data_IF_578114188069
#
_entry.id   IF_578114188069
#
_cell.length_a   1.000
_cell.length_b   1.000
_cell.length_c   1.000
_cell.angle_alpha   90.00
_cell.angle_beta   90.00
_cell.angle_gamma   90.00
#
_symmetry.space_group_name_H-M   'P 1'
#
loop_
_entity.id
_entity.type
_entity.pdbx_description
1 polymer ?
#
# COMPACT_ATOMS: atom_id res chain seq x y z
N UNK A 1 -10.09 10.43 3.78
CA UNK A 1 -9.77 9.73 2.46
C UNK A 1 -11.39 9.49 2.07
N UNK A 2 -11.11 10.19 0.58
CA UNK A 2 -12.40 9.78 -0.18
C UNK A 2 -13.13 8.20 -0.32
N UNK A 3 -13.91 7.66 -0.68
CA UNK A 3 -14.29 6.35 -0.57
C UNK A 3 -13.73 5.52 -1.96
N UNK A 4 -13.82 6.53 -3.04
CA UNK A 4 -13.49 6.25 -4.43
C UNK A 4 -11.80 5.38 -4.32
N UNK A 5 -11.08 6.37 -3.36
CA UNK A 5 -9.41 6.07 -3.37
C UNK A 5 -9.19 4.64 -2.99
N UNK A 6 -10.06 4.15 -2.05
CA UNK A 6 -10.13 2.80 -1.69
C UNK A 6 -9.72 1.85 -2.60
N UNK A 7 -9.69 1.51 -4.02
CA UNK A 7 -9.84 1.18 -5.25
C UNK A 7 -8.49 1.10 -5.84
N UNK A 8 -7.59 1.90 -5.27
CA UNK A 8 -6.30 1.79 -5.51
C UNK A 8 -5.09 1.13 -4.38
N UNK A 9 -5.99 1.25 -3.35
CA UNK A 9 -4.98 1.17 -2.42
C UNK A 9 -4.73 -0.42 -2.47
N UNK A 10 -2.77 -0.78 -1.99
CA UNK A 10 -2.36 -1.86 -2.22
C UNK A 10 -2.10 -2.39 -3.93
N UNK A 11 -3.09 -1.92 -4.74
CA UNK A 11 -2.17 -1.95 -6.18
C UNK A 11 -0.77 -2.03 -6.36
N UNK A 12 -0.62 -3.25 -7.21
CA UNK A 12 1.03 -3.11 -7.58
C UNK A 12 1.29 -2.33 -8.89
N UNK A 13 0.46 -1.97 -9.60
CA UNK A 13 0.76 -1.70 -11.12
C UNK A 13 -0.32 -0.25 -11.14
N UNK A 14 0.28 0.51 -11.74
CA UNK A 14 -0.45 1.95 -12.27
C UNK A 14 -1.52 1.65 -13.26
N UNK A 15 -3.07 1.74 -12.93
CA UNK A 15 -4.03 1.68 -13.73
C UNK A 15 -3.79 2.18 -15.51
N UNK A 16 -4.20 1.58 -16.85
CA UNK A 16 -4.04 1.53 -17.50
C UNK A 16 -5.02 3.04 -18.00
N UNK A 17 -6.14 3.36 -17.54
CA UNK A 17 -6.79 4.45 -17.55
C UNK A 17 -6.76 5.57 -16.60
N UNK A 18 -6.55 6.50 -15.93
CA UNK A 18 -6.50 7.52 -14.99
C UNK A 18 -6.97 8.76 -15.77
N UNK A 19 -8.36 9.14 -15.24
CA UNK A 19 -8.87 10.50 -15.72
C UNK A 19 -8.03 11.39 -14.98
N UNK A 20 -8.40 12.86 -15.66
CA UNK A 20 -7.32 14.17 -15.02
C UNK A 20 -7.91 14.73 -13.81
N UNK A 21 -8.84 14.38 -12.96
CA UNK A 21 -9.11 14.21 -11.29
C UNK A 21 -8.37 13.34 -10.72
N UNK A 22 -8.08 12.09 -11.10
CA UNK A 22 -6.84 11.22 -10.28
C UNK A 22 -6.15 11.52 -10.88
N UNK A 23 -5.15 11.77 -12.22
CA UNK A 23 -3.77 12.52 -12.19
C UNK A 23 -3.39 13.83 -11.22
N UNK A 24 -4.66 14.94 -11.45
CA UNK A 24 -4.54 15.86 -10.36
C UNK A 24 -4.19 15.85 -8.98
N UNK A 25 -5.41 14.63 -8.26
CA UNK A 25 -5.22 13.86 -6.90
C UNK A 25 -3.70 13.38 -6.87
N UNK A 26 -3.04 12.70 -7.49
CA UNK A 26 -2.35 11.36 -7.16
C UNK A 26 -1.29 12.16 -7.55
N UNK A 27 -0.94 13.30 -8.57
CA UNK A 27 0.18 13.46 -9.81
C UNK A 27 0.65 14.57 -9.22
N UNK A 28 0.56 15.41 -8.76
CA UNK A 28 0.54 17.04 -8.52
C UNK A 28 1.38 16.86 -7.28
N UNK A 29 2.20 17.93 -7.05
CA UNK A 29 3.10 18.20 -5.78
C UNK A 29 3.14 19.03 -4.98
N UNK A 30 3.28 19.48 -3.67
CA UNK A 30 3.58 20.36 -2.86
C UNK A 30 5.05 20.98 -3.10
N UNK A 31 5.36 21.87 -2.55
CA UNK A 31 6.49 22.56 -2.57
C UNK A 31 7.30 21.51 -1.93
N UNK A 32 7.10 21.08 -0.97
CA UNK A 32 8.13 20.05 -0.49
C UNK A 32 8.59 19.32 -1.35
N UNK A 33 7.81 18.48 -2.10
CA UNK A 33 7.97 17.02 -3.20
C UNK A 33 8.39 17.60 -3.80
N UNK A 34 8.32 19.30 -4.62
CA UNK A 34 8.70 19.64 -5.96
C UNK A 34 10.58 20.19 -5.51
N UNK A 35 10.97 20.42 -4.29
CA UNK A 35 12.26 20.63 -3.97
C UNK A 35 12.97 19.42 -3.97
N UNK A 36 12.33 18.34 -3.33
CA UNK A 36 12.83 16.79 -3.69
C UNK A 36 12.96 16.58 -5.03
N UNK A 37 12.44 16.58 -5.65
CA UNK A 37 12.36 16.27 -7.71
C UNK A 37 13.42 16.60 -7.70
N UNK A 38 12.59 18.53 -7.54
CA UNK A 38 14.16 18.89 -8.33
C UNK A 38 14.85 19.14 -8.34
N UNK A 39 15.89 18.54 -7.31
CA UNK A 39 17.08 18.37 -6.82
C UNK A 39 17.74 17.23 -7.81
N UNK A 40 16.93 16.10 -8.56
CA UNK A 40 17.79 15.31 -9.11
C UNK A 40 18.29 16.16 -10.51
N UNK A 41 19.26 15.37 -10.75
CA UNK A 41 20.42 15.87 -12.14
C UNK A 41 19.35 15.92 -13.39
N UNK A 42 18.65 14.70 -13.55
CA UNK A 42 17.94 14.77 -14.86
C UNK A 42 16.68 14.68 -14.84
N UNK A 43 16.08 15.24 -16.07
CA UNK A 43 14.21 15.36 -15.82
C UNK A 43 14.21 13.77 -15.90
N UNK A 44 14.45 12.85 -16.46
CA UNK A 44 14.18 11.14 -16.32
C UNK A 44 14.31 10.97 -14.83
N UNK A 45 15.02 11.37 -14.19
CA UNK A 45 15.51 11.35 -12.89
C UNK A 45 14.45 12.08 -11.51
N UNK A 46 13.81 13.07 -12.11
CA UNK A 46 12.50 13.92 -12.04
C UNK A 46 11.34 13.63 -12.06
N UNK A 47 11.26 13.02 -13.45
CA UNK A 47 10.09 11.66 -14.15
C UNK A 47 10.12 10.80 -12.84
N UNK A 48 11.01 10.06 -13.01
CA UNK A 48 10.88 8.83 -12.08
C UNK A 48 10.40 8.82 -10.71
N UNK A 49 11.13 9.84 -9.58
CA UNK A 49 10.81 10.31 -8.41
C UNK A 49 9.83 10.37 -8.90
N UNK A 50 9.15 11.86 -9.23
CA UNK A 50 7.65 12.16 -9.57
C UNK A 50 6.70 10.99 -9.50
N UNK A 51 6.74 10.08 -10.83
CA UNK A 51 5.99 9.38 -10.09
C UNK A 51 5.58 8.23 -9.11
N UNK A 52 6.77 7.94 -8.87
CA UNK A 52 7.12 7.20 -7.70
C UNK A 52 6.44 8.25 -6.00
N UNK A 53 6.50 9.12 -6.32
CA UNK A 53 5.85 9.68 -5.13
C UNK A 53 4.00 9.65 -5.54
N UNK A 54 3.73 10.17 -6.78
CA UNK A 54 2.49 10.01 -6.90
C UNK A 54 1.74 8.50 -6.37
N UNK A 55 2.53 7.36 -7.16
CA UNK A 55 2.17 5.98 -6.77
C UNK A 55 1.98 5.50 -5.36
N UNK A 56 2.91 6.30 -4.19
CA UNK A 56 3.06 5.60 -3.47
C UNK A 56 1.53 6.64 -2.47
N UNK A 57 1.41 7.60 -3.27
CA UNK A 57 0.47 8.59 -2.50
C UNK A 57 -0.92 7.66 -2.98
N UNK A 58 -1.17 7.44 -4.45
CA UNK A 58 -2.26 6.65 -4.64
C UNK A 58 -2.37 5.23 -4.02
N UNK A 59 -1.66 4.61 -4.00
CA UNK A 59 -1.40 3.17 -3.88
C UNK A 59 -1.31 2.85 -2.16
N UNK A 60 -0.50 3.70 -1.53
CA UNK A 60 -0.14 3.04 -0.13
C UNK A 60 1.27 2.63 -0.20
N UNK A 61 1.97 2.13 -1.57
CA UNK A 61 2.83 0.95 -1.74
C UNK A 61 3.70 1.43 -2.52
N UNK A 62 5.04 0.85 -2.58
CA UNK A 62 5.84 0.96 -3.84
C UNK A 62 6.04 0.69 -4.87
N UNK A 63 6.02 1.66 -5.84
CA UNK A 63 5.93 0.99 -7.33
C UNK A 63 6.96 -0.07 -7.70
N UNK A 64 7.32 -1.02 -7.80
CA UNK A 64 8.22 -2.33 -8.30
C UNK A 64 8.99 -2.02 -9.85
N UNK A 65 9.53 -2.60 -10.61
CA UNK A 65 10.13 -2.04 -11.63
C UNK A 65 9.18 -2.44 -12.65
N UNK A 66 8.69 -1.61 -13.47
CA UNK A 66 7.29 -1.52 -13.69
C UNK A 66 7.53 -1.82 -15.73
N UNK A 67 6.62 -2.21 -16.41
CA UNK A 67 6.22 -2.85 -17.39
C UNK A 67 6.25 -1.69 -18.67
N UNK A 68 5.09 -0.90 -18.39
CA UNK A 68 4.35 0.00 -19.43
C UNK A 68 3.64 1.26 -18.72
N UNK A 69 4.04 2.53 -18.64
CA UNK A 69 3.37 3.65 -18.00
C UNK A 69 2.18 4.29 -19.09
N UNK A 70 1.13 4.65 -18.00
CA UNK A 70 0.51 5.54 -19.54
C UNK A 70 0.89 6.33 -20.06
N UNK A 71 0.58 6.74 -21.45
CA UNK A 71 0.71 8.03 -21.93
C UNK A 71 0.11 9.17 -21.58
N UNK A 72 -0.98 9.09 -20.84
CA UNK A 72 -1.72 10.17 -20.23
C UNK A 72 -0.99 10.88 -18.78
N UNK A 73 -0.85 9.82 -17.75
CA UNK A 73 0.54 9.87 -16.98
C UNK A 73 1.67 10.49 -17.28
N UNK A 74 2.50 9.98 -18.32
CA UNK A 74 3.81 10.72 -18.46
C UNK A 74 3.27 12.39 -19.19
N UNK A 75 2.50 12.06 -20.08
CA UNK A 75 1.94 14.01 -20.28
C UNK A 75 1.70 14.82 -18.78
N UNK A 76 1.12 14.27 -17.79
CA UNK A 76 0.37 14.86 -16.73
C UNK A 76 1.89 15.63 -15.88
N UNK A 77 2.86 14.21 -15.72
CA UNK A 77 3.85 14.18 -15.32
C UNK A 77 5.02 15.55 -15.76
N UNK A 78 4.91 15.65 -17.02
CA UNK A 78 5.90 16.20 -17.79
C UNK A 78 5.90 17.73 -18.06
N UNK A 79 4.03 18.01 -18.01
CA UNK A 79 3.80 19.55 -17.76
C UNK A 79 3.77 19.68 -16.15
N UNK A 80 3.46 18.59 -15.21
CA UNK A 80 3.77 19.50 -13.82
C UNK A 80 5.06 19.34 -13.36
N UNK A 81 5.99 18.81 -14.04
CA UNK A 81 7.40 19.12 -13.76
C UNK A 81 8.24 20.24 -14.50
N UNK A 82 7.79 20.15 -15.55
CA UNK A 82 8.21 21.75 -16.53
C UNK A 82 8.95 20.66 -17.58
N UNK A 83 9.59 19.38 -17.87
CA UNK A 83 10.06 18.56 -18.52
C UNK A 83 9.43 18.34 -19.58
N UNK A 84 10.17 17.64 -20.86
CA UNK A 84 9.91 16.64 -22.10
C UNK A 84 9.78 15.41 -21.53
N UNK A 85 8.43 15.50 -22.77
CA UNK A 85 8.09 13.80 -22.29
C UNK A 85 8.76 12.62 -22.61
N UNK A 86 8.89 11.48 -21.71
CA UNK A 86 10.38 10.50 -22.39
C UNK A 86 10.08 9.99 -23.22
N UNK A 87 10.66 9.51 -24.14
CA UNK A 87 10.81 8.26 -24.83
C UNK A 87 9.68 7.40 -24.25
N UNK A 88 9.47 6.51 -25.30
CA UNK A 88 8.74 4.99 -25.18
C UNK A 88 10.10 4.21 -24.81
N UNK A 89 9.99 3.33 -23.58
CA UNK A 89 10.94 2.45 -22.92
C UNK A 89 11.88 3.26 -22.42
N UNK A 90 12.12 4.68 -22.14
CA UNK A 90 13.16 5.13 -21.11
C UNK A 90 13.51 4.91 -20.17
N UNK A 91 12.09 4.70 -19.08
CA UNK A 91 12.58 4.03 -17.44
C UNK A 91 12.49 2.48 -17.29
N UNK A 92 12.70 1.91 -18.20
CA UNK A 92 12.84 0.17 -18.39
C UNK A 92 14.09 0.64 -18.33
N UNK A 93 14.91 1.46 -19.69
CA UNK A 93 16.53 1.67 -19.24
C UNK A 93 17.05 2.44 -18.30
N UNK A 94 16.56 3.35 -17.37
CA UNK A 94 16.65 3.58 -16.52
C UNK A 94 16.90 2.25 -15.02
N UNK A 95 15.78 1.95 -15.08
CA UNK A 95 15.94 1.06 -13.93
C UNK A 95 16.24 -0.89 -14.17
N UNK A 96 16.92 -1.18 -16.13
CA UNK A 96 17.28 -2.27 -16.31
C UNK A 96 18.34 -2.99 -16.07
N UNK A 97 19.23 -2.67 -15.44
CA UNK A 97 20.75 -2.66 -14.55
C UNK A 97 20.62 -1.74 -13.01
N UNK A 98 20.31 -1.01 -12.49
CA UNK A 98 20.19 -0.23 -11.24
C UNK A 98 19.91 -0.49 -10.48
N UNK A 99 19.15 -1.54 -9.78
CA UNK A 99 18.42 -1.58 -8.67
C UNK A 99 18.55 -0.49 -7.84
N UNK A 100 19.81 -0.05 -7.37
CA UNK A 100 19.82 0.74 -6.30
C UNK A 100 19.12 2.37 -6.55
N UNK A 101 19.06 2.48 -7.73
CA UNK A 101 18.21 4.04 -8.35
C UNK A 101 16.66 3.64 -7.86
N UNK A 102 16.26 2.27 -8.36
CA UNK A 102 14.79 2.22 -8.38
C UNK A 102 14.92 2.16 -6.48
N UNK A 103 15.57 1.71 -5.17
CA UNK A 103 14.91 1.35 -4.44
C UNK A 103 14.96 2.90 -3.70
N UNK A 104 16.50 3.87 -4.02
CA UNK A 104 16.92 5.00 -3.75
C UNK A 104 14.90 5.70 -4.01
N UNK A 105 14.75 5.85 -5.36
CA UNK A 105 13.84 6.62 -5.47
C UNK A 105 12.10 6.22 -4.85
N UNK A 106 12.51 4.91 -4.47
CA UNK A 106 11.19 4.56 -3.57
C UNK A 106 11.09 5.19 -2.16
N UNK A 107 12.35 4.85 -1.59
CA UNK A 107 13.05 5.57 -0.38
C UNK A 107 12.43 7.30 -0.28
N UNK A 108 12.87 7.87 -1.27
CA UNK A 108 12.38 9.33 -1.47
C UNK A 108 10.96 9.51 -1.36
N UNK A 109 10.60 8.77 -2.16
CA UNK A 109 8.82 8.81 -2.49
C UNK A 109 8.43 8.64 -1.04
N UNK A 110 8.43 7.20 -0.38
CA UNK A 110 7.78 7.26 0.98
C UNK A 110 7.79 7.99 1.63
N UNK A 111 9.24 8.54 1.81
CA UNK A 111 9.92 9.54 3.39
C UNK A 111 9.32 10.73 3.02
N UNK A 112 9.26 11.22 1.65
CA UNK A 112 8.67 12.82 1.57
C UNK A 112 7.06 12.90 1.86
N UNK A 113 6.15 11.76 1.67
CA UNK A 113 5.12 11.08 2.05
C UNK A 113 4.73 11.32 3.60
N UNK A 114 5.62 10.87 4.46
CA UNK A 114 6.13 10.45 5.64
C UNK A 114 5.61 9.07 6.03
N UNK A 115 5.55 8.61 4.91
CA UNK A 115 5.24 6.62 4.77
C UNK A 115 6.37 6.10 5.59
N UNK A 116 6.58 4.76 6.09
CA UNK A 116 7.41 3.70 6.54
C UNK A 116 6.88 2.52 6.60
N UNK A 117 8.09 1.75 6.37
CA UNK A 117 8.26 0.62 6.09
C UNK A 117 7.05 -0.19 7.57
N UNK A 118 6.34 -1.31 7.58
CA UNK A 118 5.28 -1.67 8.86
C UNK A 118 6.70 -2.78 9.60
N UNK A 119 6.75 -2.09 10.69
CA UNK A 119 7.53 -2.46 11.77
C UNK A 119 6.35 -3.98 12.21
N UNK A 120 7.45 -4.47 13.26
CA UNK A 120 6.87 -6.11 13.78
C UNK A 120 6.01 -5.81 14.92
N UNK A 121 6.16 -4.70 15.59
CA UNK A 121 4.88 -3.88 16.53
C UNK A 121 3.74 -3.89 15.96
N UNK A 122 3.69 -2.69 15.08
CA UNK A 122 2.21 -2.72 14.19
C UNK A 122 1.96 -3.79 13.72
N UNK A 123 2.85 -4.67 13.23
CA UNK A 123 2.27 -6.26 13.07
C UNK A 123 1.37 -6.99 13.67
N UNK A 124 1.82 -6.96 15.20
CA UNK A 124 1.10 -7.42 16.02
C UNK A 124 0.38 -7.06 16.64
N UNK A 125 0.13 -5.43 16.26
CA UNK A 125 -1.41 -4.81 16.47
C UNK A 125 -2.41 -5.55 15.36
N UNK A 126 -1.91 -4.81 14.36
CA UNK A 126 -3.22 -5.57 12.96
C UNK A 126 -3.17 -6.76 13.61
N UNK A 127 -2.33 -7.77 13.77
CA UNK A 127 -3.29 -8.87 14.27
C UNK A 127 -4.19 -9.47 15.45
N UNK A 128 -3.65 -8.34 16.42
CA UNK A 128 -4.69 -8.13 17.30
C UNK A 128 -6.13 -7.66 17.35
N UNK A 129 -5.89 -6.49 16.08
CA UNK A 129 -7.64 -6.40 15.67
C UNK A 129 -8.11 -7.17 14.90
N UNK A 130 -7.75 -8.02 13.67
CA UNK A 130 -8.10 -8.63 13.03
C UNK A 130 -8.74 -9.46 13.89
N UNK A 131 -7.96 -10.49 15.13
CA UNK A 131 -9.07 -11.40 16.10
C UNK A 131 -9.80 -10.87 16.88
N UNK A 132 -10.30 -9.69 17.24
CA UNK A 132 -11.13 -8.86 17.81
C UNK A 132 -12.36 -8.63 16.71
N UNK A 133 -12.27 -7.98 15.37
CA UNK A 133 -12.92 -7.72 14.91
C UNK A 133 -13.57 -9.11 13.73
N UNK A 134 -13.07 -10.14 13.89
CA UNK A 134 -13.23 -11.38 13.22
C UNK A 134 -14.03 -12.66 14.12
N UNK A 135 -14.04 -12.05 15.14
CA UNK A 135 -14.78 -12.98 16.19
C UNK A 135 -16.24 -12.23 16.76
N UNK A 136 -17.16 -13.30 15.90
CA UNK A 136 -18.31 -13.12 15.49
C UNK A 136 -19.40 -12.41 14.15
N UNK A 137 -18.35 -11.86 13.09
CA UNK A 137 -18.50 -11.64 12.24
C UNK A 137 -18.58 -12.85 10.66
N UNK A 138 -19.89 -13.32 9.81
CA UNK A 138 -19.80 -14.09 8.97
C UNK A 138 -19.26 -13.35 7.59
N UNK A 139 -19.23 -12.26 7.19
CA UNK A 139 -19.07 -11.50 6.19
C UNK A 139 -17.67 -10.85 5.98
N UNK A 140 -17.25 -11.38 4.98
CA UNK A 140 -15.87 -11.61 4.59
C UNK A 140 -15.37 -10.99 3.57
N UNK A 141 -15.66 -10.65 2.88
CA UNK A 141 -15.18 -10.76 1.36
C UNK A 141 -14.05 -8.92 1.04
N UNK A 142 -14.56 -7.82 2.16
CA UNK A 142 -14.09 -6.61 2.31
C UNK A 142 -13.01 -6.61 3.10
N UNK A 143 -12.62 -7.67 4.06
CA UNK A 143 -12.21 -7.23 5.33
C UNK A 143 -10.22 -7.33 4.57
N UNK A 144 -10.08 -7.51 3.60
CA UNK A 144 -8.86 -6.88 2.63
C UNK A 144 -8.63 -5.49 2.53
N UNK A 145 -9.54 -5.07 1.86
CA UNK A 145 -9.80 -3.34 1.38
C UNK A 145 -9.71 -2.70 2.96
N UNK A 146 -10.51 -3.30 3.70
CA UNK A 146 -10.58 -2.63 5.19
C UNK A 146 -8.91 -2.54 5.59
N UNK A 147 -8.63 -3.95 5.46
CA UNK A 147 -6.96 -3.88 6.05
C UNK A 147 -6.41 -3.45 5.80
N UNK A 148 -6.32 -2.72 4.37
CA UNK A 148 -5.28 -1.72 3.74
C UNK A 148 -5.41 -0.66 3.72
N UNK A 149 -6.94 -0.33 4.55
CA UNK A 149 -7.35 1.24 4.79
C UNK A 149 -6.21 1.93 6.08
N UNK A 150 -6.20 0.62 6.77
CA UNK A 150 -5.43 1.41 8.38
C UNK A 150 -3.95 1.69 8.17
N UNK A 151 -3.28 0.23 7.50
CA UNK A 151 -1.88 1.30 7.31
C UNK A 151 -1.58 2.32 6.08
N UNK A 152 -2.49 2.48 5.47
CA UNK A 152 -2.31 3.83 4.77
C UNK A 152 -2.88 5.11 5.65
N UNK A 153 -4.22 4.92 6.42
CA UNK A 153 -3.83 6.16 7.29
C UNK A 153 -3.02 6.80 8.54
N UNK A 154 -2.25 5.37 8.78
CA UNK A 154 -1.19 5.71 9.97
C UNK A 154 0.06 5.75 8.80
N UNK A 155 0.30 6.06 7.66
CA UNK A 155 1.17 6.55 6.97
C UNK A 155 2.24 5.01 6.61
N UNK A 156 2.02 3.99 7.08
CA UNK A 156 2.63 2.49 6.76
C UNK A 156 2.46 2.07 5.35
N UNK A 157 3.63 1.94 5.03
CA UNK A 157 3.33 0.97 3.64
C UNK A 157 2.88 -0.12 3.50
N UNK A 158 1.61 -0.30 2.57
CA UNK A 158 0.82 -1.40 2.43
C UNK A 158 1.72 -2.74 2.40
N UNK A 159 1.61 -3.60 2.94
CA UNK A 159 2.43 -4.79 2.43
C UNK A 159 1.72 -5.51 1.29
N UNK A 160 2.51 -6.22 0.80
CA UNK A 160 2.02 -7.28 -0.53
C UNK A 160 0.38 -7.72 0.00
N UNK A 161 0.14 -8.34 -1.09
CA UNK A 161 -1.91 -9.06 -0.79
C UNK A 161 -1.21 -10.46 -0.06
N UNK A 162 -0.18 -11.33 -0.34
CA UNK A 162 0.08 -12.17 0.49
C UNK A 162 0.11 -12.46 1.96
N UNK A 163 0.91 -11.38 2.31
CA UNK A 163 1.14 -11.36 3.88
C UNK A 163 -0.07 -10.94 4.58
N UNK A 164 -1.14 -9.85 3.92
CA UNK A 164 -2.11 -9.39 4.64
C UNK A 164 -3.18 -10.38 4.39
N UNK A 165 -3.36 -11.31 3.96
CA UNK A 165 -4.14 -12.70 3.46
C UNK A 165 -3.82 -13.33 4.61
N UNK A 166 -2.35 -13.65 4.68
CA UNK A 166 -1.83 -14.40 6.05
C UNK A 166 -1.92 -13.79 7.52
N UNK A 167 -1.81 -12.54 7.20
CA UNK A 167 -2.60 -11.84 9.53
C UNK A 167 -4.18 -12.16 8.86
N UNK A 168 -4.55 -11.97 7.61
CA UNK A 168 -6.16 -12.36 7.88
C UNK A 168 -6.69 -13.76 8.38
N UNK A 169 -5.67 -15.21 7.65
CA UNK A 169 -6.03 -16.40 7.90
C UNK A 169 -5.35 -16.47 9.58
N UNK A 170 -4.01 -15.84 9.85
CA UNK A 170 -3.94 -16.27 11.55
C UNK A 170 -4.59 -15.17 12.35
N UNK A 171 -5.81 -14.21 12.06
CA UNK A 171 -6.59 -13.49 12.49
C UNK A 171 -7.89 -13.97 13.22
N UNK A 172 -8.24 -15.32 12.07
CA UNK A 172 -9.60 -16.61 11.97
C UNK A 172 -9.09 -16.70 13.82
N UNK A 173 -10.48 -16.65 14.63
CA UNK A 173 -10.45 -17.64 15.58
C UNK A 173 -10.54 -19.13 15.55
N UNK A 174 -9.48 -19.81 15.85
CA UNK A 174 -9.58 -21.36 15.85
C UNK A 174 -10.81 -22.10 15.51
N UNK A 175 -11.35 -22.89 14.94
CA UNK A 175 -12.48 -23.71 14.93
C UNK A 175 -12.58 -24.25 16.15
N UNK A 176 -13.65 -23.96 17.26
CA UNK A 176 -14.06 -24.54 18.35
C UNK A 176 -14.51 -25.83 18.29
N UNK A 177 -13.32 -26.87 18.47
CA UNK A 177 -14.16 -27.91 17.97
C UNK A 177 -15.31 -28.24 19.20
N UNK A 178 -16.37 -28.80 18.37
CA UNK A 178 -18.31 -29.02 18.94
C UNK A 178 -17.93 -29.48 20.58
N UNK A 179 -16.54 -30.39 20.71
CA UNK A 179 -15.96 -31.14 22.08
C UNK A 179 -15.71 -29.90 22.87
N UNK A 180 -15.74 -28.36 22.72
CA UNK A 180 -15.02 -27.62 23.82
C UNK A 180 -16.50 -26.99 24.28
N UNK A 181 -17.59 -27.36 23.41
CA UNK A 181 -19.20 -26.61 24.42
C UNK A 181 -19.56 -27.55 25.47
N UNK A 182 -19.12 -29.04 25.47
CA UNK A 182 -19.15 -30.05 26.63
C UNK A 182 -18.51 -30.05 27.81
N UNK A 183 -17.38 -29.61 27.84
CA UNK A 183 -16.37 -29.77 28.82
C UNK A 183 -16.60 -28.65 30.11
N UNK A 184 -17.49 -27.61 30.03
CA UNK A 184 -18.10 -26.99 31.34
C UNK A 184 -18.48 -27.34 32.52
N UNK A 185 -19.47 -28.61 31.95
CA UNK A 185 -20.44 -29.01 32.84
C UNK A 185 -20.32 -30.28 34.30
N UNK A 186 -18.97 -30.60 34.33
CA UNK A 186 -18.52 -31.59 35.50
C UNK A 186 -17.56 -31.10 36.24
N UNK A 187 -17.59 -30.38 37.29
CA UNK A 187 -16.71 -29.97 38.06
C UNK A 187 -17.80 -29.89 39.73
N UNK A 188 -18.52 -30.04 39.77
CA UNK A 188 -19.11 -29.91 41.36
C UNK A 188 -20.34 -30.82 41.63
N UNK A 189 -19.50 -31.56 42.41
CA UNK A 189 -20.76 -32.60 43.44
C UNK A 189 -19.27 -33.30 44.18
N UNK A 190 -18.53 -32.40 45.07
CA UNK A 190 -18.97 -32.20 46.36
C UNK A 190 -19.49 -33.65 47.24
N UNK A 191 -18.34 -34.37 47.95
CA UNK A 191 -18.67 -35.05 49.09
C UNK A 191 -19.99 -35.17 49.41
N UNK A 192 -20.72 -36.50 50.13
CA UNK A 192 -21.69 -35.92 51.41
C UNK A 192 -22.04 -37.37 51.17
N UNK A 193 -22.07 -38.38 52.37
CA UNK A 193 -22.78 -39.66 52.34
C UNK A 193 -21.96 -40.72 52.87
#
# INVERSE_FOLDING_TARGET
MEHWQLAYLGMRQIPDELNEFELATFFTFSRKERGLIDARRTDLYRLGVGLHIGFVRMTGRTLDAYKQIPKALWSHLSEQLGVDPPGLGTLRSLYGRRTDTLVDHQMLAYQVLGFRPMTEHQRRYVLRWLKEHLSGRPERGQLLHELKRWPYEHRILIAHDRLLKRLIVQGRPGRRSRADRYAGTRLWRIDAG
#
